data_IF_300143304933
#
_entry.id   IF_300143304933
#
_cell.length_a   1.000
_cell.length_b   1.000
_cell.length_c   1.000
_cell.angle_alpha   90.00
_cell.angle_beta   90.00
_cell.angle_gamma   90.00
#
_symmetry.space_group_name_H-M   'P 1'
#
loop_
_entity.id
_entity.type
_entity.pdbx_description
1 polymer ?
#
# COMPACT_ATOMS: atom_id res chain seq x y z
N UNK A 1 7.27 9.10 5.89
CA UNK A 1 8.45 9.55 4.80
C UNK A 1 9.49 8.47 4.79
N UNK A 2 9.62 7.89 3.85
CA UNK A 2 11.11 7.44 3.53
C UNK A 2 11.44 7.48 1.70
N UNK A 3 12.81 7.12 1.76
CA UNK A 3 13.31 7.07 0.04
C UNK A 3 14.63 5.73 0.37
N UNK A 4 14.54 5.34 -0.29
CA UNK A 4 15.07 3.96 -0.48
C UNK A 4 15.65 4.07 -2.33
N UNK A 5 16.94 3.59 -2.26
CA UNK A 5 17.59 3.49 -3.77
C UNK A 5 17.80 2.15 -3.67
N UNK A 6 17.96 1.28 -4.83
CA UNK A 6 18.79 0.15 -5.07
C UNK A 6 19.42 -0.55 -4.36
N UNK A 7 20.72 0.32 -3.58
CA UNK A 7 21.74 -0.11 -2.57
C UNK A 7 21.02 0.56 -1.16
N UNK A 8 20.13 0.43 -0.67
CA UNK A 8 19.46 0.91 0.77
C UNK A 8 19.30 2.17 0.80
N UNK A 9 18.94 2.78 1.92
CA UNK A 9 18.37 3.58 2.42
C UNK A 9 18.94 5.42 2.03
N UNK A 10 18.39 6.24 1.80
CA UNK A 10 18.80 7.04 1.54
C UNK A 10 18.86 8.53 2.27
N UNK A 11 19.74 8.89 2.92
CA UNK A 11 19.74 9.93 4.44
C UNK A 11 19.84 11.07 3.70
N UNK A 12 20.80 11.36 2.34
CA UNK A 12 20.13 12.68 2.34
C UNK A 12 19.02 13.08 1.54
N UNK A 13 18.05 12.91 2.37
CA UNK A 13 16.76 13.31 2.29
C UNK A 13 15.97 14.29 3.04
N UNK A 14 14.89 15.30 3.07
CA UNK A 14 14.60 16.18 4.42
C UNK A 14 13.08 16.48 3.95
N UNK A 15 12.56 16.43 4.76
CA UNK A 15 10.81 16.36 4.98
C UNK A 15 10.99 18.19 5.88
N UNK A 16 10.23 19.14 4.89
CA UNK A 16 10.01 20.57 5.35
C UNK A 16 8.79 20.18 6.34
N UNK A 17 8.86 21.53 7.29
CA UNK A 17 7.94 21.54 8.32
C UNK A 17 6.81 21.57 7.43
N UNK A 18 5.21 21.73 8.20
CA UNK A 18 4.18 21.53 7.32
C UNK A 18 3.87 23.14 6.93
N UNK A 19 3.70 23.03 5.59
CA UNK A 19 3.34 24.53 5.00
C UNK A 19 2.23 24.44 4.55
N UNK A 20 1.58 25.98 4.38
CA UNK A 20 0.15 26.25 3.62
C UNK A 20 0.52 27.31 2.68
N UNK A 21 -0.16 26.48 1.60
CA UNK A 21 -0.39 27.23 0.44
C UNK A 21 -2.15 27.18 0.15
N UNK A 22 -2.53 28.69 -0.10
CA UNK A 22 -4.00 28.70 -0.47
C UNK A 22 -4.76 27.76 0.42
N UNK A 23 -4.50 27.73 1.89
CA UNK A 23 -4.97 27.05 3.13
C UNK A 23 -5.00 25.81 2.88
N UNK A 24 -4.46 25.02 2.12
CA UNK A 24 -4.11 23.97 2.18
C UNK A 24 -3.19 23.41 2.94
N UNK A 25 -2.91 22.83 3.75
CA UNK A 25 -1.68 22.51 4.66
C UNK A 25 -0.92 21.13 3.65
N UNK A 26 0.60 21.07 3.34
CA UNK A 26 0.86 20.46 2.70
C UNK A 26 2.45 19.79 3.33
N UNK A 27 3.39 19.14 2.62
CA UNK A 27 4.92 18.89 3.05
C UNK A 27 5.54 18.91 1.90
N UNK A 28 6.63 19.19 1.53
CA UNK A 28 7.59 19.03 0.68
C UNK A 28 8.48 18.27 1.01
N UNK A 29 9.07 17.50 -0.06
CA UNK A 29 10.07 16.42 0.34
C UNK A 29 11.17 16.46 -0.58
N UNK A 30 11.79 17.02 0.22
CA UNK A 30 13.27 17.31 -0.72
C UNK A 30 14.79 16.28 -0.79
N UNK A 31 14.63 15.44 -1.68
CA UNK A 31 15.61 14.38 -2.27
C UNK A 31 16.91 14.72 -2.69
N UNK A 32 17.40 14.76 -2.87
CA UNK A 32 19.44 15.07 -3.11
C UNK A 32 19.86 13.19 -3.52
N UNK A 33 19.70 12.73 -4.50
CA UNK A 33 20.72 11.42 -5.19
C UNK A 33 22.00 11.63 -4.09
N UNK A 34 22.44 10.43 -4.49
CA UNK A 34 23.77 9.67 -4.01
C UNK A 34 24.83 10.57 -4.73
N UNK A 35 24.65 11.02 -5.94
CA UNK A 35 25.69 11.53 -7.28
C UNK A 35 24.82 13.17 -7.69
N UNK A 36 25.35 13.44 -8.29
CA UNK A 36 24.61 14.88 -9.17
C UNK A 36 24.15 14.10 -10.59
N UNK A 37 23.08 14.54 -10.88
CA UNK A 37 22.74 14.40 -12.19
C UNK A 37 23.15 14.81 -12.91
N UNK A 38 24.54 14.47 -14.53
CA UNK A 38 24.92 15.04 -15.43
C UNK A 38 24.03 14.08 -16.67
N UNK A 39 24.04 14.68 -17.60
CA UNK A 39 23.52 14.88 -19.13
C UNK A 39 23.62 12.85 -19.31
N UNK A 40 22.02 11.87 -19.66
CA UNK A 40 22.26 10.86 -19.66
C UNK A 40 22.28 9.62 -18.56
N UNK A 41 22.74 10.83 -17.25
CA UNK A 41 22.83 9.52 -15.54
C UNK A 41 21.24 9.57 -15.14
N UNK A 42 21.24 7.90 -14.66
CA UNK A 42 19.85 7.38 -14.78
C UNK A 42 19.82 7.19 -13.16
N UNK A 43 19.14 7.43 -12.29
CA UNK A 43 18.82 7.43 -10.81
C UNK A 43 17.33 6.74 -10.20
N UNK A 44 17.12 5.73 -9.98
CA UNK A 44 15.72 4.88 -9.54
C UNK A 44 16.08 4.98 -8.19
N UNK A 45 14.83 5.54 -7.70
CA UNK A 45 14.53 5.44 -5.97
C UNK A 45 12.81 5.09 -6.17
N UNK A 46 12.55 4.77 -4.73
CA UNK A 46 11.66 4.64 -4.38
C UNK A 46 10.91 5.25 -2.64
N UNK A 47 9.95 6.04 -3.25
CA UNK A 47 9.44 6.66 -2.07
C UNK A 47 8.13 6.39 -1.86
N UNK A 48 7.38 6.73 -0.11
CA UNK A 48 6.88 6.68 0.21
C UNK A 48 6.22 7.50 1.54
N UNK A 49 4.84 7.28 1.72
CA UNK A 49 4.49 8.19 2.41
C UNK A 49 2.86 7.93 3.25
N UNK A 50 2.79 7.94 4.49
CA UNK A 50 1.20 7.45 4.81
C UNK A 50 0.43 8.54 5.22
N UNK A 51 -0.69 8.48 4.96
CA UNK A 51 -1.60 9.99 4.91
C UNK A 51 -3.35 9.31 5.80
N UNK A 52 -3.64 10.41 6.16
CA UNK A 52 -5.18 9.73 7.13
C UNK A 52 -6.04 9.61 5.65
N UNK A 53 -6.53 8.41 6.06
CA UNK A 53 -7.66 7.94 4.77
C UNK A 53 -8.62 8.99 4.71
N UNK A 54 -9.09 9.48 5.90
CA UNK A 54 -10.26 10.31 6.10
C UNK A 54 -10.75 11.30 4.92
N UNK A 55 -8.95 11.96 4.61
CA UNK A 55 -8.65 12.99 3.66
C UNK A 55 -9.12 12.55 2.39
N UNK A 56 -9.31 11.01 1.84
CA UNK A 56 -9.45 10.66 0.45
C UNK A 56 -10.49 9.78 -0.11
N UNK A 57 -11.11 9.12 1.50
CA UNK A 57 -12.18 8.09 1.77
C UNK A 57 -13.53 9.04 1.82
N UNK A 58 -14.87 9.04 1.28
CA UNK A 58 -15.98 8.42 1.57
C UNK A 58 -16.45 7.55 1.79
N UNK A 59 -17.46 7.32 2.98
CA UNK A 59 -18.08 6.36 3.60
C UNK A 59 -19.70 6.14 3.09
N UNK A 60 -20.09 5.33 3.02
CA UNK A 60 -21.80 5.46 3.42
C UNK A 60 -22.12 4.50 2.88
N UNK A 61 -22.69 4.04 4.04
CA UNK A 61 -22.53 2.40 4.92
C UNK A 61 -21.86 1.73 4.38
N UNK A 62 -22.33 0.80 3.28
CA UNK A 62 -21.33 -0.48 2.70
C UNK A 62 -21.09 0.65 1.35
N UNK A 63 -20.93 1.54 0.71
CA UNK A 63 -20.78 1.97 -0.25
C UNK A 63 -19.39 2.96 -0.09
N UNK A 64 -18.39 2.72 -0.62
CA UNK A 64 -16.90 3.21 -0.23
C UNK A 64 -16.45 4.04 -1.88
N UNK A 65 -16.60 5.28 -1.14
CA UNK A 65 -16.29 6.61 -2.53
C UNK A 65 -14.68 6.71 -2.14
N UNK A 66 -13.27 6.54 -2.88
CA UNK A 66 -12.26 6.60 -2.75
C UNK A 66 -11.56 7.64 -3.50
N UNK A 67 -11.35 8.73 -3.70
CA UNK A 67 -10.96 10.27 -4.50
C UNK A 67 -9.31 10.34 -4.18
N UNK A 68 -8.87 9.52 -5.43
CA UNK A 68 -7.16 9.65 -5.32
C UNK A 68 -6.29 10.63 -6.46
N UNK A 69 -5.23 11.38 -5.86
CA UNK A 69 -4.37 12.12 -6.83
C UNK A 69 -4.30 11.42 -8.28
N UNK A 70 -4.22 11.67 -9.73
CA UNK A 70 -3.77 10.96 -10.80
C UNK A 70 -2.20 10.54 -10.17
N UNK A 71 -1.09 11.93 -10.63
CA UNK A 71 -0.01 11.42 -10.18
C UNK A 71 0.24 12.54 -9.34
N UNK A 72 1.69 12.13 -8.47
CA UNK A 72 2.12 12.97 -7.52
C UNK A 72 3.09 14.71 -8.06
N UNK A 73 3.19 15.74 -7.18
CA UNK A 73 4.20 16.49 -8.03
C UNK A 73 5.19 16.55 -7.74
N UNK A 74 5.95 15.95 -8.96
CA UNK A 74 7.42 16.03 -8.45
C UNK A 74 8.51 17.08 -9.50
N UNK A 75 9.40 17.78 -8.98
CA UNK A 75 9.69 18.77 -9.41
C UNK A 75 11.50 18.63 -9.69
N UNK A 76 12.32 18.88 -10.41
CA UNK A 76 13.26 18.57 -10.45
C UNK A 76 14.25 20.24 -10.53
N UNK A 77 15.38 19.98 -9.87
CA UNK A 77 16.36 21.57 -9.22
C UNK A 77 17.45 20.93 -9.31
N UNK A 78 18.58 21.97 -10.29
CA UNK A 78 19.68 21.64 -10.41
C UNK A 78 20.49 22.53 -9.56
N UNK A 79 19.78 23.46 -8.79
CA UNK A 79 20.40 24.16 -7.44
C UNK A 79 20.76 23.27 -6.48
N UNK A 80 22.01 22.86 -6.35
CA UNK A 80 23.00 22.30 -5.46
C UNK A 80 22.71 23.41 -3.50
N UNK A 81 22.31 24.42 -3.42
CA UNK A 81 22.80 24.99 -2.06
C UNK A 81 21.25 25.70 -2.13
N UNK A 82 20.12 25.68 -2.63
CA UNK A 82 19.12 26.21 -2.69
C UNK A 82 18.17 25.20 -1.90
N UNK A 83 17.22 25.73 -0.86
CA UNK A 83 15.71 24.90 -0.55
C UNK A 83 15.11 25.34 -1.98
N UNK A 84 14.24 24.52 -2.47
CA UNK A 84 13.51 24.93 -3.75
C UNK A 84 12.33 25.69 -3.59
N UNK A 85 12.50 27.02 -3.86
CA UNK A 85 11.36 28.14 -3.38
C UNK A 85 9.80 27.20 -3.59
N UNK A 86 9.01 27.75 -2.60
CA UNK A 86 7.28 27.63 -2.77
C UNK A 86 6.79 27.57 -4.25
N UNK A 87 7.66 28.94 -4.94
CA UNK A 87 6.98 28.71 -6.35
C UNK A 87 7.42 27.84 -7.25
N UNK A 88 8.42 27.40 -7.06
CA UNK A 88 8.70 26.04 -8.34
C UNK A 88 7.66 24.91 -7.99
N UNK A 89 7.15 24.45 -6.99
CA UNK A 89 5.37 23.77 -7.42
C UNK A 89 4.92 23.43 -8.37
N UNK A 90 4.54 24.67 -8.64
CA UNK A 90 3.83 24.80 -9.82
C UNK A 90 4.90 24.96 -11.04
N UNK A 91 6.29 24.60 -10.92
CA UNK A 91 6.59 24.95 -12.36
C UNK A 91 6.89 23.00 -12.92
N UNK A 92 6.29 22.68 -13.69
CA UNK A 92 6.00 21.07 -13.93
C UNK A 92 7.07 20.72 -14.73
N UNK A 93 8.25 20.91 -13.98
CA UNK A 93 9.27 20.30 -15.42
C UNK A 93 9.97 18.93 -15.36
N UNK A 94 8.99 18.18 -15.33
CA UNK A 94 8.89 16.72 -14.93
C UNK A 94 8.44 16.21 -16.06
N UNK A 95 8.94 15.85 -16.91
CA UNK A 95 8.05 14.94 -18.18
C UNK A 95 7.67 13.59 -17.56
N UNK A 96 6.60 12.60 -17.61
CA UNK A 96 6.77 11.42 -17.48
C UNK A 96 6.34 10.22 -18.39
N UNK A 97 7.39 9.99 -19.21
CA UNK A 97 6.91 8.64 -20.13
C UNK A 97 6.26 7.93 -20.33
N UNK A 98 6.13 6.96 -19.18
CA UNK A 98 5.09 5.83 -18.71
C UNK A 98 4.76 6.18 -17.37
N UNK A 99 3.65 5.75 -16.85
CA UNK A 99 2.90 5.56 -15.63
C UNK A 99 2.14 4.58 -15.58
N UNK A 100 1.97 4.45 -14.48
CA UNK A 100 0.89 2.90 -13.78
C UNK A 100 0.71 3.85 -12.24
N UNK A 101 -0.54 3.50 -12.22
CA UNK A 101 -1.36 3.96 -10.91
C UNK A 101 -1.25 2.68 -10.70
N UNK A 102 -1.11 1.94 -9.35
CA UNK A 102 -1.87 0.69 -8.98
C UNK A 102 -3.18 1.04 -7.92
N UNK A 103 -4.15 1.04 -7.54
CA UNK A 103 -4.73 1.36 -6.39
C UNK A 103 -5.20 -0.49 -5.77
N UNK A 104 -4.51 -0.93 -4.29
CA UNK A 104 -5.22 -1.74 -3.88
C UNK A 104 -6.18 -1.51 -3.12
N UNK A 105 -7.44 -2.33 -3.34
CA UNK A 105 -8.52 -2.36 -2.16
C UNK A 105 -8.91 -3.29 -1.20
N UNK A 106 -8.94 -2.60 -0.08
CA UNK A 106 -9.15 -3.59 0.73
C UNK A 106 -9.94 -5.62 0.55
N UNK A 107 -9.21 -6.25 1.22
CA UNK A 107 -10.35 -8.02 1.05
C UNK A 107 -11.21 -8.05 1.17
N UNK A 108 -11.96 -8.14 0.49
CA UNK A 108 -13.68 -8.05 0.69
C UNK A 108 -14.37 -7.17 -0.24
N UNK A 109 -13.78 -6.41 -1.42
CA UNK A 109 -14.24 -5.23 -1.92
C UNK A 109 -14.56 -6.13 -3.08
N UNK A 110 -16.15 -5.69 -3.30
CA UNK A 110 -17.10 -5.84 -4.60
C UNK A 110 -17.14 -4.57 -5.37
N UNK A 111 -17.75 -4.79 -6.52
CA UNK A 111 -18.50 -4.10 -7.38
C UNK A 111 -17.73 -2.78 -7.48
N UNK A 112 -16.24 -3.30 -7.64
CA UNK A 112 -15.11 -1.60 -8.34
C UNK A 112 -15.60 -1.31 -9.41
N UNK A 113 -15.86 -0.31 -9.46
CA UNK A 113 -15.66 0.66 -10.62
C UNK A 113 -14.87 1.79 -10.14
N UNK A 114 -14.39 2.29 -11.75
CA UNK A 114 -13.39 3.36 -11.68
C UNK A 114 -13.13 3.94 -12.60
N UNK A 115 -13.42 5.56 -12.16
CA UNK A 115 -13.47 6.87 -13.08
C UNK A 115 -12.47 7.65 -12.96
N UNK A 116 -11.98 7.89 -14.16
CA UNK A 116 -10.56 8.64 -14.59
C UNK A 116 -11.01 9.71 -15.63
N UNK A 117 -10.71 11.17 -15.23
CA UNK A 117 -11.17 12.35 -15.81
C UNK A 117 -11.25 12.45 -17.25
N UNK A 118 -10.16 11.50 -17.82
CA UNK A 118 -9.35 12.22 -19.26
C UNK A 118 -9.01 10.34 -19.24
N UNK A 119 -9.01 10.41 -20.69
CA UNK A 119 -8.90 8.70 -21.11
C UNK A 119 -7.48 8.39 -21.60
N UNK A 120 -7.16 7.23 -20.71
CA UNK A 120 -5.95 6.43 -20.30
C UNK A 120 -6.27 5.27 -21.11
N UNK A 121 -4.69 4.69 -21.30
CA UNK A 121 -4.41 3.83 -22.26
C UNK A 121 -4.80 2.18 -21.65
N UNK A 122 -5.37 2.27 -20.16
CA UNK A 122 -5.81 0.68 -20.34
C UNK A 122 -6.05 0.96 -18.78
N UNK A 123 -7.09 0.45 -18.61
CA UNK A 123 -7.82 0.11 -16.97
C UNK A 123 -7.81 -1.53 -16.64
N UNK A 124 -7.83 -1.89 -15.84
CA UNK A 124 -7.43 -3.44 -15.58
C UNK A 124 -7.33 -3.85 -14.08
N UNK A 125 -8.33 -4.73 -13.70
CA UNK A 125 -8.26 -5.58 -12.26
C UNK A 125 -7.74 -6.52 -12.21
N UNK A 126 -6.49 -6.74 -11.24
CA UNK A 126 -5.87 -7.71 -10.65
C UNK A 126 -6.38 -7.99 -9.44
N UNK A 127 -6.05 -9.70 -9.17
CA UNK A 127 -6.03 -10.29 -7.67
C UNK A 127 -4.30 -10.01 -7.49
N UNK A 128 -4.40 -9.48 -6.08
CA UNK A 128 -3.12 -9.52 -5.37
C UNK A 128 -3.31 -9.89 -4.17
N UNK A 129 -2.32 -11.11 -3.64
CA UNK A 129 -2.35 -11.33 -2.46
C UNK A 129 -1.70 -10.78 -1.29
N UNK A 130 -1.72 -10.15 -0.26
CA UNK A 130 -0.52 -8.91 0.79
C UNK A 130 -0.67 -10.50 2.07
N UNK A 131 0.30 -9.79 2.93
CA UNK A 131 0.53 -10.65 4.31
C UNK A 131 -1.24 -11.02 4.84
N UNK A 132 -1.13 -12.10 5.65
CA UNK A 132 -2.60 -12.23 6.25
C UNK A 132 -3.53 -11.87 5.66
N UNK A 133 -4.20 -12.40 4.60
CA UNK A 133 -4.70 -11.96 3.17
C UNK A 133 -5.31 -13.29 3.15
N UNK A 134 -6.46 -13.77 3.27
CA UNK A 134 -6.99 -14.83 3.01
C UNK A 134 -7.62 -15.35 1.41
N UNK A 135 -8.35 -14.32 1.28
CA UNK A 135 -8.94 -14.35 -0.32
C UNK A 135 -8.60 -13.18 -1.23
N UNK A 136 -7.22 -12.73 -0.73
CA UNK A 136 -7.13 -11.51 -1.63
C UNK A 136 -7.25 -10.06 -1.63
N UNK A 137 -6.86 -9.56 -2.28
CA UNK A 137 -7.02 -7.85 -2.47
C UNK A 137 -7.52 -8.05 -3.99
N UNK A 138 -8.46 -6.98 -4.60
CA UNK A 138 -8.40 -6.45 -5.62
C UNK A 138 -7.28 -4.85 -6.15
N UNK A 139 -6.66 -5.47 -7.14
CA UNK A 139 -5.55 -4.12 -7.41
C UNK A 139 -6.35 -3.32 -8.07
N UNK A 140 -7.04 -2.20 -8.70
CA UNK A 140 -6.91 -1.46 -10.05
C UNK A 140 -5.91 -0.71 -10.49
N UNK A 141 -5.18 -1.70 -11.96
CA UNK A 141 -4.07 -0.86 -12.56
C UNK A 141 -4.70 -0.12 -13.90
N UNK A 142 -3.76 1.03 -13.36
CA UNK A 142 -4.28 2.34 -14.63
C UNK A 142 -2.94 2.57 -15.45
N UNK A 143 -3.11 2.41 -16.23
CA UNK A 143 -1.72 2.48 -17.31
C UNK A 143 -1.78 3.68 -18.25
N UNK A 144 -1.01 4.18 -18.27
CA UNK A 144 -0.88 5.93 -19.09
C UNK A 144 0.53 6.24 -19.84
N UNK A 145 0.67 6.49 -21.03
CA UNK A 145 1.74 6.90 -21.63
C UNK A 145 1.98 8.65 -21.92
N UNK A 146 3.10 9.07 -21.53
CA UNK A 146 3.43 10.72 -21.99
C UNK A 146 2.51 11.55 -20.98
N UNK A 147 2.10 11.05 -19.81
CA UNK A 147 1.80 12.13 -19.01
C UNK A 147 1.91 13.61 -19.02
N UNK A 148 1.51 14.27 -19.26
CA UNK A 148 1.35 15.88 -19.35
C UNK A 148 1.65 16.17 -17.60
N UNK A 149 2.35 17.08 -17.87
CA UNK A 149 2.55 17.82 -16.69
C UNK A 149 1.32 18.22 -15.18
N UNK A 150 0.48 18.76 -16.35
CA UNK A 150 -1.05 19.24 -15.84
C UNK A 150 -1.92 18.33 -15.20
N UNK A 151 -1.29 16.74 -15.13
CA UNK A 151 -2.11 16.15 -14.84
C UNK A 151 -2.04 15.57 -13.64
N UNK A 152 -1.33 16.16 -12.69
CA UNK A 152 -1.59 16.79 -10.99
C UNK A 152 -2.59 16.89 -10.40
N UNK A 153 -3.42 17.87 -11.17
CA UNK A 153 -4.63 18.22 -10.51
C UNK A 153 -5.85 17.29 -11.10
N UNK A 154 -5.56 16.31 -11.63
CA UNK A 154 -6.52 15.18 -11.98
C UNK A 154 -6.77 14.25 -11.14
N UNK A 155 -8.10 13.77 -10.24
CA UNK A 155 -8.21 12.87 -9.69
C UNK A 155 -8.82 11.53 -10.01
N UNK A 156 -8.39 10.21 -9.99
CA UNK A 156 -9.15 9.25 -10.41
C UNK A 156 -10.33 8.69 -8.54
N UNK A 157 -11.08 8.34 -9.29
CA UNK A 157 -12.54 8.13 -8.52
C UNK A 157 -12.42 6.90 -8.05
N UNK A 158 -12.17 5.19 -7.40
CA UNK A 158 -12.58 4.71 -7.08
C UNK A 158 -13.95 4.16 -6.45
N UNK A 159 -15.24 3.47 -6.76
CA UNK A 159 -16.33 3.26 -6.37
C UNK A 159 -16.40 1.53 -6.15
N UNK A 160 -16.31 1.83 -4.57
CA UNK A 160 -16.52 0.16 -4.41
C UNK A 160 -17.55 -0.55 -3.30
N UNK A 161 -18.10 -1.54 -2.88
CA UNK A 161 -19.17 -2.10 -1.94
C UNK A 161 -18.35 -2.89 -0.99
N UNK A 162 -17.88 -2.52 0.54
CA UNK A 162 -17.62 -3.18 1.39
C UNK A 162 -18.46 -3.50 2.51
N UNK A 163 -18.25 -4.74 2.88
CA UNK A 163 -19.65 -5.47 3.98
C UNK A 163 -18.81 -5.02 5.23
N UNK A 164 -19.31 -5.08 6.54
CA UNK A 164 -19.11 -5.28 7.75
C UNK A 164 -18.25 -6.42 8.37
N UNK A 165 -19.09 -7.63 7.38
CA UNK A 165 -18.16 -9.24 7.87
C UNK A 165 -17.59 -9.02 7.21
N UNK A 166 -17.32 -8.72 5.76
CA UNK A 166 -15.65 -8.43 5.82
C UNK A 166 -14.45 -8.06 6.50
N UNK A 167 -15.21 -6.79 7.44
CA UNK A 167 -13.93 -6.39 8.43
C UNK A 167 -13.74 -7.41 9.23
N UNK A 168 -14.93 -8.60 9.34
CA UNK A 168 -13.76 -9.63 10.61
C UNK A 168 -13.49 -10.42 10.22
N UNK A 169 -13.31 -11.12 8.73
CA UNK A 169 -12.96 -12.08 7.82
C UNK A 169 -11.29 -11.97 8.75
N UNK A 170 -10.59 -10.87 8.75
CA UNK A 170 -8.98 -11.10 9.02
C UNK A 170 -9.14 -11.88 10.79
N UNK A 171 -9.33 -11.32 11.78
CA UNK A 171 -9.15 -11.40 12.65
C UNK A 171 -10.22 -12.75 12.97
N UNK A 172 -10.64 -13.44 12.79
CA UNK A 172 -11.46 -14.51 12.82
C UNK A 172 -10.71 -16.01 11.45
N UNK A 173 -10.04 -15.56 10.64
CA UNK A 173 -9.03 -16.01 9.84
C UNK A 173 -7.85 -16.72 11.07
N UNK A 174 -7.43 -15.83 11.62
CA UNK A 174 -5.95 -15.87 12.62
C UNK A 174 -6.48 -16.58 13.70
N UNK A 175 -7.67 -16.21 14.05
CA UNK A 175 -8.43 -17.02 15.51
C UNK A 175 -8.46 -18.67 15.26
N UNK A 176 -8.83 -18.43 13.79
CA UNK A 176 -9.27 -20.14 13.67
C UNK A 176 -8.09 -20.95 13.37
N UNK A 177 -6.83 -20.03 12.67
CA UNK A 177 -5.61 -21.17 12.62
C UNK A 177 -4.77 -21.47 13.96
N UNK A 178 -4.89 -20.44 15.27
CA UNK A 178 -4.45 -20.51 16.21
C UNK A 178 -5.04 -21.46 16.97
N UNK A 179 -6.64 -21.78 16.55
CA UNK A 179 -7.26 -22.58 17.14
C UNK A 179 -7.06 -23.69 16.56
N UNK A 180 -7.24 -23.98 15.54
CA UNK A 180 -6.80 -25.14 14.67
C UNK A 180 -5.44 -25.98 14.99
N UNK A 181 -4.58 -24.90 15.39
CA UNK A 181 -3.11 -25.63 15.98
C UNK A 181 -3.37 -26.38 17.13
N UNK A 182 -4.07 -25.12 18.18
CA UNK A 182 -4.55 -26.21 19.75
C UNK A 182 -5.73 -27.45 19.88
N UNK A 183 -6.44 -27.32 18.55
CA UNK A 183 -7.65 -28.75 18.35
C UNK A 183 -6.34 -29.76 18.05
N UNK A 184 -5.10 -29.49 17.17
CA UNK A 184 -4.64 -30.65 16.63
C UNK A 184 -3.93 -31.13 17.39
N UNK A 185 -2.97 -30.42 18.76
CA UNK A 185 -1.98 -30.89 19.74
C UNK A 185 -2.95 -31.24 20.60
N UNK A 186 -4.16 -31.01 20.80
CA UNK A 186 -5.01 -31.85 21.90
C UNK A 186 -5.35 -33.03 21.33
N UNK A 187 -5.87 -33.22 20.14
CA UNK A 187 -6.27 -34.68 19.71
C UNK A 187 -4.94 -35.17 19.50
N UNK A 188 -3.74 -35.04 19.06
CA UNK A 188 -2.46 -35.70 18.20
C UNK A 188 -1.76 -36.06 20.09
N UNK A 189 -2.17 -35.56 21.53
CA UNK A 189 -1.65 -35.86 22.70
C UNK A 189 -2.36 -37.32 23.38
N UNK A 190 -3.91 -37.42 22.77
CA UNK A 190 -4.88 -38.06 23.21
C UNK A 190 -4.94 -39.36 22.32
N UNK A 191 -3.74 -39.45 21.22
CA UNK A 191 -3.69 -40.75 20.03
C UNK A 191 -2.64 -41.00 20.99
N UNK A 192 -3.10 -42.49 21.45
CA UNK A 192 -1.89 -43.51 21.86
C UNK A 192 -1.12 -44.29 20.54
N UNK A 193 -0.06 -43.59 20.23
CA UNK A 193 0.31 -44.27 18.86
C UNK A 193 1.86 -45.15 19.70
N UNK A 194 1.64 -46.55 20.56
CA UNK A 194 2.09 -47.26 21.11
C UNK A 194 1.62 -48.56 20.36
N UNK A 195 2.88 -48.71 20.33
CA UNK A 195 2.42 -50.24 19.00
C UNK A 195 2.57 -51.44 20.07
N UNK A 196 3.20 -51.46 21.28
CA UNK A 196 3.36 -52.05 22.80
C UNK A 196 2.18 -52.36 23.38
N UNK A 197 1.50 -52.84 23.52
CA UNK A 197 -0.16 -53.29 24.71
C UNK A 197 0.67 -52.67 26.01
N UNK A 198 0.09 -51.84 26.84
CA UNK A 198 0.44 -51.68 27.87
C UNK A 198 0.18 -52.75 28.77
N UNK A 199 1.29 -53.60 29.65
CA UNK A 199 0.84 -54.83 30.33
C UNK A 199 0.28 -53.92 31.53
N UNK A 200 -0.72 -55.02 32.28
CA UNK A 200 -2.00 -54.27 33.11
C UNK A 200 -0.74 -54.60 34.34
N UNK A 201 -1.02 -53.03 35.30
CA UNK A 201 -0.01 -53.00 36.50
C UNK A 201 -0.87 -53.44 37.51
N UNK A 202 -0.67 -55.23 37.78
CA UNK A 202 -1.08 -55.55 39.19
C UNK A 202 -0.59 -55.02 39.94
N UNK A 203 -2.01 -54.25 41.10
CA UNK A 203 -1.72 -53.76 42.24
C UNK A 203 -0.99 -54.50 43.05
N UNK A 204 -0.07 -54.42 43.58
CA UNK A 204 0.99 -55.10 44.42
C UNK A 204 0.62 -54.54 46.04
N UNK A 205 -1.02 -55.44 46.27
CA UNK A 205 -1.49 -55.45 47.90
C UNK A 205 -0.18 -55.44 48.81
N UNK A 206 0.18 -53.95 49.38
CA UNK A 206 0.97 -54.15 50.62
C UNK A 206 0.40 -54.77 52.08
N UNK A 207 0.80 -56.30 52.60
CA UNK A 207 0.24 -56.15 53.64
C UNK A 207 1.24 -55.73 55.06
#
# INVERSE_FOLDING_TARGET
>A
MYVVDEIGNVSTSSVTSRQRLNGDAFKVMQLKPRYPLAGQWNYTWWHGYSVPLSNYLRVNRNHHALRVPFIGSIVGSASQNEEIPLTAINTYNTAVSKYELRITLPEGATNVDVRVPFDVDSIRQRPQSYYFDSSGRTVVVVEHANVAPSAVDAHVLVTYDYSMLSLWQKPLVIAFVVFALFALTSLGSRMQLGLAAKPALTAKKTQ
#
